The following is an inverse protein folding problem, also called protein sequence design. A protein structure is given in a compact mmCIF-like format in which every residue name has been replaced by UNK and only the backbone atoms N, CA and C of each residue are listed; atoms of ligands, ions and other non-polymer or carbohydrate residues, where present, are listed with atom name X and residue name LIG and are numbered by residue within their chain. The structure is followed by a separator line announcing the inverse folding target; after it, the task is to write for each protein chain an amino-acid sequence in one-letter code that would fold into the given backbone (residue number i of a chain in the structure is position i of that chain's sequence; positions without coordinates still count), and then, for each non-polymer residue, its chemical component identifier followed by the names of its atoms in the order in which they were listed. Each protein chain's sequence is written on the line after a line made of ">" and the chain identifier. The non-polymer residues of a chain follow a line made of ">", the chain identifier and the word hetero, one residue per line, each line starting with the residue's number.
data_IF_007699148923
#
_entry.id   IF_007699148923
#
_cell.length_a   1.000
_cell.length_b   1.000
_cell.length_c   1.000
_cell.angle_alpha   90.00
_cell.angle_beta   90.00
_cell.angle_gamma   90.00
#
_symmetry.space_group_name_H-M   'P 1'
#
loop_
_entity.id
_entity.type
_entity.pdbx_description
1 polymer ?
#
# COMPACT_ATOMS: atom_id res chain seq x y z
N UNK A 1 -16.57 -7.84 -17.90
CA UNK A 1 -17.40 -8.72 -16.96
C UNK A 1 -16.39 -9.73 -16.30
N UNK A 2 -16.55 -9.42 -14.85
CA UNK A 2 -16.28 -11.15 -14.34
C UNK A 2 -17.21 -11.68 -13.58
N UNK A 3 -16.51 -12.56 -13.76
CA UNK A 3 -17.15 -14.14 -13.36
C UNK A 3 -16.36 -14.67 -11.96
N UNK A 4 -17.10 -14.90 -10.88
CA UNK A 4 -16.64 -15.23 -9.68
C UNK A 4 -17.39 -16.43 -9.36
N UNK A 5 -16.51 -17.50 -8.91
CA UNK A 5 -17.33 -19.03 -8.35
C UNK A 5 -17.29 -18.53 -7.02
N UNK A 6 -18.95 -19.01 -6.62
CA UNK A 6 -18.66 -19.35 -5.15
C UNK A 6 -19.99 -20.19 -5.54
N UNK A 7 -19.34 -20.97 -4.01
CA UNK A 7 -19.96 -22.35 -3.10
C UNK A 7 -21.94 -21.61 -2.75
N UNK A 8 -22.41 -22.68 -2.87
CA UNK A 8 -23.67 -22.63 -2.41
C UNK A 8 -23.88 -21.92 -0.92
N UNK A 9 -23.35 -22.39 -0.21
CA UNK A 9 -23.31 -21.43 1.14
C UNK A 9 -22.80 -20.65 1.62
N UNK A 10 -21.48 -19.83 0.61
CA UNK A 10 -21.11 -18.32 0.81
C UNK A 10 -22.21 -17.83 0.10
N UNK A 11 -22.52 -18.13 -1.34
CA UNK A 11 -24.13 -17.47 -1.93
C UNK A 11 -24.77 -17.28 -1.03
N UNK A 12 -25.46 -17.85 -0.24
CA UNK A 12 -26.66 -17.84 0.67
C UNK A 12 -26.32 -17.12 1.71
N UNK A 13 -25.45 -16.74 2.44
CA UNK A 13 -24.60 -16.17 3.39
C UNK A 13 -24.66 -14.40 2.69
N UNK A 14 -24.08 -14.71 1.70
CA UNK A 14 -24.04 -13.01 0.70
C UNK A 14 -25.87 -12.83 0.69
N UNK A 15 -26.39 -13.49 0.42
CA UNK A 15 -28.14 -12.75 0.03
C UNK A 15 -28.33 -12.58 1.24
N UNK A 16 -28.11 -13.22 2.24
CA UNK A 16 -28.83 -12.88 3.78
C UNK A 16 -28.37 -11.78 4.51
N UNK A 17 -27.04 -11.43 4.18
CA UNK A 17 -26.24 -10.20 4.54
C UNK A 17 -27.04 -9.11 3.51
N UNK A 18 -27.01 -9.17 2.60
CA UNK A 18 -27.50 -8.63 1.81
C UNK A 18 -28.95 -7.86 1.58
N UNK A 19 -29.90 -8.77 2.14
CA UNK A 19 -31.21 -8.48 2.49
C UNK A 19 -31.59 -7.68 3.63
N UNK A 20 -30.35 -7.80 4.84
CA UNK A 20 -30.30 -7.34 6.19
C UNK A 20 -29.77 -6.02 6.11
N UNK A 21 -28.73 -5.89 5.07
CA UNK A 21 -27.92 -4.20 4.62
C UNK A 21 -29.42 -3.64 3.57
N UNK A 22 -30.86 -4.02 3.04
CA UNK A 22 -31.73 -3.71 2.17
C UNK A 22 -30.69 -3.43 1.05
N UNK A 23 -29.63 -4.14 0.34
CA UNK A 23 -29.30 -3.30 -0.73
C UNK A 23 -29.00 -4.54 -1.47
N UNK A 24 -28.65 -4.79 -2.79
CA UNK A 24 -28.41 -5.70 -3.79
C UNK A 24 -27.34 -6.73 -3.80
N UNK A 25 -27.08 -7.77 -3.52
CA UNK A 25 -25.77 -8.78 -3.42
C UNK A 25 -24.83 -8.11 -4.57
N UNK A 26 -24.54 -7.82 -5.21
CA UNK A 26 -23.86 -7.00 -6.31
C UNK A 26 -23.24 -5.46 -6.03
N UNK A 27 -24.32 -4.80 -4.95
CA UNK A 27 -23.76 -3.71 -4.32
C UNK A 27 -23.33 -3.83 -3.31
N UNK A 28 -23.55 -4.93 -2.55
CA UNK A 28 -22.80 -6.04 -1.41
C UNK A 28 -21.40 -6.19 -1.59
N UNK A 29 -21.10 -6.54 -3.00
CA UNK A 29 -20.16 -7.49 -3.03
C UNK A 29 -18.58 -6.22 -4.22
N UNK A 30 -19.58 -4.58 -4.35
CA UNK A 30 -18.74 -3.51 -4.72
C UNK A 30 -18.35 -2.85 -3.85
N UNK A 31 -19.32 -2.52 -2.48
CA UNK A 31 -18.64 -2.10 -1.68
C UNK A 31 -17.98 -2.84 -0.64
N UNK A 32 -17.46 -4.06 -0.39
CA UNK A 32 -16.86 -4.97 0.02
C UNK A 32 -15.57 -4.83 -1.08
N UNK A 33 -15.68 -4.80 -2.29
CA UNK A 33 -14.17 -4.60 -2.86
C UNK A 33 -13.61 -3.56 -2.98
N UNK A 34 -14.34 -2.41 -2.88
CA UNK A 34 -14.08 -0.80 -2.27
C UNK A 34 -13.11 -0.65 -1.05
N UNK A 35 -13.67 -1.45 0.50
CA UNK A 35 -12.80 -1.89 1.66
C UNK A 35 -11.89 -2.51 1.48
N UNK A 36 -12.25 -3.28 0.79
CA UNK A 36 -10.74 -4.23 0.55
C UNK A 36 -9.54 -3.72 0.28
N UNK A 37 -10.07 -2.47 -1.32
CA UNK A 37 -8.71 -2.33 -1.43
C UNK A 37 -8.16 -0.49 -1.00
N UNK A 38 -9.00 -0.05 0.09
CA UNK A 38 -9.27 0.94 1.25
C UNK A 38 -8.10 0.35 2.18
N UNK A 39 -8.55 -0.95 2.56
CA UNK A 39 -7.75 -1.63 3.62
C UNK A 39 -6.21 -1.89 3.25
N UNK A 40 -6.02 -2.50 2.08
CA UNK A 40 -4.80 -2.83 1.47
C UNK A 40 -4.01 -1.44 1.17
N UNK A 41 -4.70 -0.34 0.58
CA UNK A 41 -4.01 0.84 0.40
C UNK A 41 -3.22 1.36 1.66
N UNK A 42 -3.73 0.99 2.91
CA UNK A 42 -3.88 1.69 4.67
C UNK A 42 -2.60 0.89 4.70
N UNK A 43 -2.42 -0.62 4.92
CA UNK A 43 -1.84 -1.36 4.74
C UNK A 43 -0.23 -1.56 4.41
N UNK A 44 -0.68 -1.01 2.97
CA UNK A 44 0.94 -0.51 2.41
C UNK A 44 1.36 0.76 3.00
N UNK A 45 0.79 1.84 3.29
CA UNK A 45 1.27 3.10 3.80
C UNK A 45 1.20 2.31 5.49
N UNK A 46 1.02 1.45 6.04
CA UNK A 46 1.26 1.14 7.60
C UNK A 46 2.85 -0.05 7.23
N UNK A 47 2.58 -0.61 6.25
CA UNK A 47 4.24 -1.17 6.36
C UNK A 47 5.73 -0.74 6.71
N UNK A 48 5.72 -0.91 7.95
CA UNK A 48 6.99 -0.13 8.03
C UNK A 48 8.28 0.05 7.50
N UNK A 49 8.55 1.25 6.83
CA UNK A 49 9.69 1.56 6.11
C UNK A 49 11.04 0.19 6.58
N UNK A 50 11.32 -0.65 6.02
CA UNK A 50 12.66 -1.54 6.73
C UNK A 50 13.84 -0.64 6.49
N UNK A 51 15.03 -0.93 7.25
CA UNK A 51 16.07 -0.14 6.95
C UNK A 51 16.58 -0.58 5.90
N UNK A 52 16.21 -1.46 5.06
CA UNK A 52 16.32 -2.62 3.76
C UNK A 52 16.58 -1.42 2.95
N UNK A 53 14.83 -1.02 3.05
CA UNK A 53 14.28 -0.03 1.92
C UNK A 53 14.86 0.62 1.28
N UNK A 54 15.60 1.39 2.20
CA UNK A 54 16.46 3.06 2.16
C UNK A 54 17.80 2.27 1.36
N UNK A 55 18.44 1.31 1.60
CA UNK A 55 19.57 0.22 1.03
C UNK A 55 20.03 0.86 -0.44
N UNK A 56 20.69 1.63 -0.84
CA UNK A 56 21.31 1.93 -2.30
C UNK A 56 20.58 3.72 -2.65
N UNK A 57 19.42 3.82 -1.79
CA UNK A 57 18.58 4.89 -2.44
C UNK A 57 19.69 6.32 -1.96
N UNK A 58 20.55 5.99 -1.44
CA UNK A 58 21.73 7.31 -1.07
C UNK A 58 22.97 6.75 -2.41
N UNK A 59 23.00 6.06 -2.99
CA UNK A 59 23.56 5.49 -4.14
C UNK A 59 23.69 6.54 -4.81
N UNK A 60 22.37 7.48 -5.29
CA UNK A 60 22.07 7.56 -6.61
C UNK A 60 21.57 9.20 -6.14
N UNK A 61 21.87 9.59 -4.71
CA UNK A 61 21.50 11.05 -4.45
C UNK A 61 22.87 11.73 -4.86
N UNK A 62 21.86 13.14 -5.71
CA UNK A 62 22.97 13.63 -6.02
C UNK A 62 24.04 14.78 -5.29
N UNK A 63 23.33 14.52 -3.66
CA UNK A 63 23.89 15.30 -2.56
C UNK A 63 25.19 14.69 -2.07
N UNK A 64 25.50 13.38 -2.45
CA UNK A 64 26.79 12.21 -2.68
C UNK A 64 27.25 11.61 -3.08
N UNK A 65 27.09 12.60 -4.99
CA UNK A 65 27.56 12.20 -6.12
C UNK A 65 28.70 12.78 -6.39
N UNK A 66 29.93 12.18 -6.23
CA UNK A 66 31.21 13.31 -6.40
C UNK A 66 32.44 12.47 -6.00
N UNK A 67 33.49 12.95 -5.36
CA UNK A 67 34.71 12.85 -4.56
C UNK A 67 34.40 12.85 -3.24
N UNK A 68 34.56 11.33 -2.12
CA UNK A 68 34.13 11.34 -0.86
C UNK A 68 34.83 12.47 -0.40
N UNK A 69 36.17 12.74 -0.38
CA UNK A 69 37.20 13.23 0.34
C UNK A 69 37.00 15.40 -0.22
N UNK A 70 35.91 15.63 -0.66
CA UNK A 70 35.50 16.92 -1.64
C UNK A 70 34.25 16.94 -0.56
N UNK A 71 33.17 16.31 -0.71
CA UNK A 71 32.12 16.08 0.52
C UNK A 71 32.04 15.65 1.58
N UNK A 72 33.14 15.60 2.49
CA UNK A 72 33.04 16.06 3.87
C UNK A 72 34.01 16.64 3.95
N UNK A 73 34.46 17.52 3.40
CA UNK A 73 35.13 18.61 3.30
C UNK A 73 34.34 19.86 3.43
N UNK A 74 33.22 19.69 2.30
CA UNK A 74 32.19 20.98 2.54
C UNK A 74 31.60 20.35 3.71
N UNK A 75 31.37 19.55 4.18
CA UNK A 75 30.19 19.61 5.26
C UNK A 75 30.77 19.70 6.40
N UNK A 76 32.31 19.76 6.71
CA UNK A 76 32.99 20.22 7.74
C UNK A 76 32.90 21.94 7.56
N UNK A 77 33.37 22.24 6.14
CA UNK A 77 33.14 23.83 6.25
C UNK A 77 31.95 24.39 6.65
N UNK A 78 30.44 23.57 5.95
CA UNK A 78 29.35 24.24 6.53
C UNK A 78 29.18 24.66 7.99
N UNK A 79 30.01 23.71 9.08
CA UNK A 79 29.47 24.33 10.57
C UNK A 79 30.53 25.29 10.94
N UNK A 80 31.26 25.89 9.97
CA UNK A 80 32.49 26.94 10.65
C UNK A 80 31.58 28.53 10.78
#
# INVERSE_FOLDING_TARGET
>A
MAIIELDDETAVLLNELAEHEHISPAQLLKNLALVYRSTQQAHHAEQPELLTDFAGILKNSPSFSGNPLEIQQAMRDEWS
#
